data_IF_192290892884
#
_entry.id   IF_192290892884
#
_cell.length_a   1.000
_cell.length_b   1.000
_cell.length_c   1.000
_cell.angle_alpha   90.00
_cell.angle_beta   90.00
_cell.angle_gamma   90.00
#
_symmetry.space_group_name_H-M   'P 1'
#
loop_
_entity.id
_entity.type
_entity.pdbx_description
1 polymer ?
#
# COMPACT_ATOMS: atom_id res chain seq x y z
N UNK A 1 6.31 -5.21 -29.72
CA UNK A 1 6.73 -5.49 -29.22
C UNK A 1 6.06 -3.95 -28.21
N UNK A 2 4.67 -4.19 -27.26
CA UNK A 2 4.34 -2.71 -26.92
C UNK A 2 4.88 -2.37 -25.43
N UNK A 3 5.52 -1.77 -25.05
CA UNK A 3 5.79 -1.29 -23.83
C UNK A 3 5.03 -0.32 -22.97
N UNK A 4 4.52 -0.89 -22.05
CA UNK A 4 2.98 0.00 -21.77
C UNK A 4 4.17 0.88 -20.21
N UNK A 5 3.70 2.24 -20.35
CA UNK A 5 3.44 2.80 -18.90
C UNK A 5 3.01 2.41 -17.82
N UNK A 6 3.54 3.00 -16.76
CA UNK A 6 2.37 2.69 -15.72
C UNK A 6 0.70 2.91 -15.58
N UNK A 7 0.77 4.05 -16.39
CA UNK A 7 -0.57 4.60 -16.82
C UNK A 7 -1.42 4.00 -17.80
N UNK A 8 -0.72 3.40 -19.19
CA UNK A 8 -0.98 2.63 -19.91
C UNK A 8 -1.37 1.23 -19.21
N UNK A 9 -0.68 0.98 -18.19
CA UNK A 9 -1.34 -0.35 -17.46
C UNK A 9 -2.54 -0.62 -17.18
N UNK A 10 -3.02 0.39 -16.52
CA UNK A 10 -4.14 1.45 -15.66
C UNK A 10 -5.11 0.98 -16.57
N UNK A 11 -4.61 1.58 -18.03
CA UNK A 11 -5.67 1.71 -19.00
C UNK A 11 -6.13 0.31 -20.13
N UNK A 12 -4.54 -0.21 -19.73
CA UNK A 12 -5.21 -1.58 -20.44
C UNK A 12 -6.05 -2.38 -19.45
N UNK A 13 -5.46 -2.50 -18.28
CA UNK A 13 -6.31 -3.57 -17.17
C UNK A 13 -7.89 -2.74 -17.07
N UNK A 14 -8.40 -1.53 -17.64
CA UNK A 14 -9.46 -1.27 -17.83
C UNK A 14 -10.10 -1.52 -19.22
N UNK A 15 -9.89 -1.51 -20.27
CA UNK A 15 -10.11 -1.84 -21.67
C UNK A 15 -9.80 -3.07 -21.97
N UNK A 16 -9.64 -4.32 -21.34
CA UNK A 16 -9.00 -5.98 -21.59
C UNK A 16 -10.38 -6.53 -20.26
N UNK A 17 -11.07 -5.94 -19.90
CA UNK A 17 -11.45 -6.82 -18.72
C UNK A 17 -12.76 -7.67 -19.96
N UNK A 18 -13.45 -7.91 -21.25
CA UNK A 18 -14.09 -8.50 -21.92
C UNK A 18 -12.92 -9.94 -22.51
N UNK A 19 -12.16 -9.87 -22.54
CA UNK A 19 -11.01 -10.89 -23.03
C UNK A 19 -10.03 -11.56 -21.90
N UNK A 20 -10.44 -12.86 -21.88
CA UNK A 20 -10.17 -14.11 -20.91
C UNK A 20 -8.37 -13.24 -20.76
N UNK A 21 -7.77 -13.18 -19.82
CA UNK A 21 -6.47 -12.62 -19.73
C UNK A 21 -5.72 -14.27 -19.21
N UNK A 22 -4.49 -14.65 -20.21
CA UNK A 22 -4.23 -15.85 -20.49
C UNK A 22 -3.44 -16.13 -18.54
N UNK A 23 -3.47 -17.56 -18.01
CA UNK A 23 -3.25 -17.98 -16.34
C UNK A 23 -1.38 -17.21 -16.24
N UNK A 24 -1.04 -17.12 -17.03
CA UNK A 24 0.36 -16.92 -17.59
C UNK A 24 0.55 -15.35 -16.61
N UNK A 25 0.02 -14.42 -17.33
CA UNK A 25 0.23 -13.07 -16.86
C UNK A 25 -0.17 -12.81 -15.06
N UNK A 26 -0.91 -13.62 -14.47
CA UNK A 26 -1.26 -13.58 -12.94
C UNK A 26 -0.27 -13.58 -12.08
N UNK A 27 1.12 -13.68 -12.18
CA UNK A 27 2.11 -13.56 -11.39
C UNK A 27 3.33 -12.65 -11.09
N UNK A 28 3.18 -11.64 -12.01
CA UNK A 28 3.99 -10.39 -12.22
C UNK A 28 3.38 -9.31 -11.11
N UNK A 29 4.75 -9.56 -10.14
CA UNK A 29 4.97 -7.50 -9.61
C UNK A 29 6.08 -6.99 -10.34
N UNK A 30 5.54 -5.51 -10.08
CA UNK A 30 6.31 -4.65 -10.91
C UNK A 30 6.51 -3.73 -9.96
N UNK A 31 7.95 -2.69 -10.07
CA UNK A 31 8.30 -2.08 -9.31
C UNK A 31 8.95 -1.26 -10.58
N UNK A 32 8.54 0.16 -10.45
CA UNK A 32 8.29 1.43 -11.13
C UNK A 32 9.77 2.35 -10.36
N UNK A 33 10.64 2.64 -10.89
CA UNK A 33 11.35 3.63 -9.77
C UNK A 33 11.26 5.11 -10.59
N UNK A 34 11.02 6.01 -10.86
CA UNK A 34 10.73 7.39 -11.23
C UNK A 34 11.28 8.79 -10.52
N UNK A 35 11.69 9.74 -11.52
CA UNK A 35 12.09 10.90 -10.75
C UNK A 35 11.59 12.11 -11.71
N UNK A 36 10.58 13.28 -11.24
CA UNK A 36 10.47 14.16 -11.58
C UNK A 36 11.08 15.49 -11.67
N UNK A 37 11.30 15.78 -12.93
CA UNK A 37 12.01 17.24 -12.44
C UNK A 37 11.35 18.49 -11.56
N UNK A 38 12.04 18.92 -10.77
CA UNK A 38 11.25 19.83 -9.83
C UNK A 38 10.80 20.98 -10.81
N UNK A 39 9.06 20.66 -10.28
CA UNK A 39 8.24 21.97 -11.09
C UNK A 39 7.04 21.07 -11.13
N UNK A 40 6.98 19.64 -11.58
CA UNK A 40 6.00 18.86 -12.15
C UNK A 40 5.43 17.61 -10.70
N UNK A 41 4.84 18.01 -10.19
CA UNK A 41 4.53 17.21 -9.04
C UNK A 41 3.05 16.65 -9.96
N UNK A 42 2.86 15.47 -10.39
CA UNK A 42 1.27 14.76 -10.46
C UNK A 42 0.32 15.19 -9.74
N UNK A 43 -0.60 16.20 -9.55
CA UNK A 43 -1.10 16.51 -8.38
C UNK A 43 -2.07 15.14 -8.75
N UNK A 44 -2.17 14.48 -7.33
CA UNK A 44 -2.96 13.21 -7.28
C UNK A 44 -4.34 13.71 -8.19
N UNK A 45 -5.17 14.99 -8.05
CA UNK A 45 -6.26 15.28 -8.81
C UNK A 45 -6.56 14.48 -10.36
N UNK A 46 -4.84 13.62 -10.73
CA UNK A 46 -5.30 13.18 -12.11
C UNK A 46 -5.73 11.94 -12.13
N UNK A 47 -5.41 11.13 -11.04
CA UNK A 47 -6.04 10.15 -10.84
C UNK A 47 -7.50 10.01 -10.58
N UNK A 48 -7.82 10.97 -9.61
CA UNK A 48 -9.47 11.32 -9.66
C UNK A 48 -10.28 11.54 -11.23
N UNK A 49 -9.80 12.07 -11.88
CA UNK A 49 -10.63 12.50 -13.22
C UNK A 49 -10.42 11.20 -14.07
N UNK A 50 -8.81 10.46 -13.78
CA UNK A 50 -8.98 9.19 -14.86
C UNK A 50 -9.87 7.90 -14.03
N UNK A 51 -9.82 7.83 -12.87
CA UNK A 51 -11.16 6.88 -11.95
C UNK A 51 -12.30 7.39 -12.24
N UNK A 52 -13.23 8.47 -11.76
CA UNK A 52 -13.93 9.42 -12.84
C UNK A 52 -14.44 8.64 -14.00
N UNK A 53 -13.48 8.87 -15.34
CA UNK A 53 -14.05 8.35 -16.46
C UNK A 53 -13.95 7.06 -16.78
N UNK A 54 -13.56 6.43 -15.52
CA UNK A 54 -13.85 4.62 -15.98
C UNK A 54 -14.65 4.29 -15.10
N UNK A 55 -15.77 5.31 -14.16
CA UNK A 55 -16.70 5.14 -13.74
C UNK A 55 -16.15 3.92 -12.20
N UNK A 56 -15.03 4.49 -12.05
CA UNK A 56 -14.17 4.28 -10.25
C UNK A 56 -14.91 4.75 -9.52
N UNK A 57 -14.59 4.39 -8.14
CA UNK A 57 -14.46 4.88 -6.79
C UNK A 57 -13.53 5.59 -6.58
N UNK A 58 -13.53 6.60 -5.78
CA UNK A 58 -12.00 7.90 -5.20
C UNK A 58 -12.75 7.58 -3.76
N UNK A 59 -11.84 7.19 -2.92
CA UNK A 59 -12.14 6.83 -1.41
C UNK A 59 -11.69 8.01 -0.81
N UNK A 60 -11.79 9.08 -0.12
CA UNK A 60 -10.92 10.38 0.17
C UNK A 60 -10.37 10.03 2.24
N UNK A 61 -9.29 9.50 2.07
CA UNK A 61 -8.78 9.30 3.73
C UNK A 61 -8.49 10.77 3.93
N UNK A 62 -9.26 11.86 4.95
CA UNK A 62 -9.09 12.78 5.35
C UNK A 62 -9.70 12.91 6.96
N UNK A 63 -8.99 13.61 7.53
CA UNK A 63 -9.83 14.06 8.84
C UNK A 63 -10.86 14.78 8.78
N UNK A 64 -11.24 15.39 7.26
CA UNK A 64 -12.63 15.91 7.59
C UNK A 64 -13.57 15.21 6.45
N UNK A 65 -13.02 13.88 6.24
CA UNK A 65 -13.79 13.10 5.39
C UNK A 65 -14.76 12.26 5.71
N UNK A 66 -15.98 11.71 5.16
CA UNK A 66 -17.42 11.14 5.09
C UNK A 66 -16.81 9.79 5.21
N UNK A 67 -15.62 9.09 4.24
CA UNK A 67 -15.27 8.17 3.90
C UNK A 67 -14.08 7.41 4.94
N UNK A 68 -14.97 6.12 5.68
CA UNK A 68 -14.40 5.77 6.67
C UNK A 68 -13.71 4.24 5.80
N UNK A 69 -12.63 4.06 6.87
CA UNK A 69 -11.94 2.54 6.91
C UNK A 69 -11.67 1.93 7.95
N UNK A 70 -12.19 1.03 8.40
CA UNK A 70 -11.77 0.35 9.54
C UNK A 70 -10.56 -0.88 9.40
N UNK A 71 -9.55 -0.12 10.20
CA UNK A 71 -8.38 -1.13 10.61
C UNK A 71 -8.71 -2.40 10.86
N UNK A 72 -10.18 -3.16 11.60
CA UNK A 72 -9.90 -4.14 11.97
C UNK A 72 -10.97 -5.25 10.95
N UNK A 73 -11.27 -4.40 9.64
CA UNK A 73 -11.85 -5.31 8.80
C UNK A 73 -11.28 -7.03 8.11
N UNK A 74 -11.76 -7.49 8.38
CA UNK A 74 -11.30 -9.18 7.86
C UNK A 74 -12.45 -9.60 7.28
N UNK A 75 -11.91 -10.36 6.14
CA UNK A 75 -12.34 -11.24 4.90
C UNK A 75 -11.97 -12.65 5.84
N UNK A 76 -13.10 -13.29 5.89
CA UNK A 76 -13.56 -14.98 6.16
C UNK A 76 -13.44 -15.46 4.63
N UNK A 77 -12.61 -16.58 4.52
CA UNK A 77 -13.00 -17.40 3.76
C UNK A 77 -13.48 -18.43 4.16
N UNK A 78 -14.51 -19.35 3.38
CA UNK A 78 -14.71 -20.86 3.59
C UNK A 78 -14.64 -21.62 4.25
N UNK A 79 -12.97 -21.26 3.49
CA UNK A 79 -12.22 -22.61 3.96
C UNK A 79 -10.53 -22.56 4.98
N UNK A 80 -10.35 -21.41 5.34
CA UNK A 80 -9.54 -20.86 6.79
C UNK A 80 -9.23 -19.65 7.43
N UNK A 81 -10.25 -19.65 8.01
CA UNK A 81 -10.57 -18.40 8.77
C UNK A 81 -9.40 -17.97 9.85
N UNK A 82 -8.47 -19.27 10.59
CA UNK A 82 -7.46 -19.33 11.05
C UNK A 82 -6.56 -18.49 10.54
N UNK A 83 -6.10 -18.23 9.42
CA UNK A 83 -5.23 -17.82 8.53
C UNK A 83 -5.38 -16.49 8.58
N UNK A 84 -6.67 -16.47 7.84
CA UNK A 84 -7.50 -15.16 8.09
C UNK A 84 -7.31 -13.75 9.43
N UNK A 85 -7.59 -14.64 10.39
CA UNK A 85 -6.95 -13.92 11.71
C UNK A 85 -5.70 -14.13 12.21
N UNK A 86 -5.17 -14.69 11.77
CA UNK A 86 -3.51 -14.82 12.18
C UNK A 86 -2.65 -13.41 11.09
N UNK A 87 -3.14 -13.84 9.79
CA UNK A 87 -3.06 -12.32 9.10
C UNK A 87 -3.32 -10.57 9.15
N UNK A 88 -4.35 -10.90 10.11
CA UNK A 88 -4.76 -9.57 10.51
C UNK A 88 -4.06 -9.25 11.70
N UNK A 89 -3.90 -10.90 12.56
CA UNK A 89 -3.43 -10.26 14.01
C UNK A 89 -1.88 -9.31 13.56
N UNK A 90 -0.88 -9.76 12.60
CA UNK A 90 0.00 -10.00 11.94
C UNK A 90 -0.06 -8.14 11.71
N UNK A 91 -0.95 -7.64 10.75
CA UNK A 91 -1.32 -6.52 10.35
C UNK A 91 -2.05 -5.23 11.33
N UNK A 92 -2.11 -6.14 12.91
CA UNK A 92 -2.99 -5.18 13.87
C UNK A 92 -1.66 -4.99 14.93
N UNK A 93 -0.61 -6.06 14.70
CA UNK A 93 0.65 -5.74 15.70
C UNK A 93 1.30 -4.87 15.24
N UNK A 94 1.74 -4.63 13.60
CA UNK A 94 2.27 -3.54 12.63
C UNK A 94 1.72 -2.33 12.86
N UNK A 95 0.79 -2.66 12.93
CA UNK A 95 -0.07 -1.14 13.39
C UNK A 95 0.01 -0.30 14.81
N UNK A 96 0.15 -1.36 15.82
CA UNK A 96 0.48 -0.81 17.08
C UNK A 96 1.76 -1.02 16.93
N UNK A 97 2.42 -1.37 16.46
CA UNK A 97 3.85 -0.88 16.94
C UNK A 97 4.28 0.67 15.95
N UNK A 98 3.77 0.62 14.95
CA UNK A 98 4.06 2.02 14.37
C UNK A 98 3.40 3.43 15.75
N UNK A 99 2.44 2.88 16.10
CA UNK A 99 1.76 3.98 16.98
C UNK A 99 2.43 3.85 18.38
N UNK A 100 2.35 2.99 18.85
CA UNK A 100 3.33 2.54 20.19
C UNK A 100 4.61 1.84 20.69
N UNK A 101 5.42 1.46 19.29
CA UNK A 101 6.91 0.60 19.70
C UNK A 101 7.74 1.92 19.64
N UNK A 102 7.97 3.07 19.45
CA UNK A 102 8.89 4.01 19.66
C UNK A 102 9.79 3.90 18.39
N UNK A 103 11.17 3.83 18.84
CA UNK A 103 12.24 3.43 17.97
C UNK A 103 12.62 2.29 17.80
N UNK A 104 12.56 1.40 19.21
CA UNK A 104 12.82 0.40 19.02
C UNK A 104 11.48 -1.00 18.62
N UNK A 105 10.51 -0.68 18.56
CA UNK A 105 9.30 -1.44 17.92
C UNK A 105 8.84 -1.98 19.18
N UNK A 106 7.85 -3.05 19.14
CA UNK A 106 7.10 -3.72 20.66
C UNK A 106 7.85 -5.04 20.64
N UNK A 107 8.19 -5.06 21.87
CA UNK A 107 8.14 -6.32 22.81
C UNK A 107 7.72 -7.85 21.89
N UNK A 108 8.53 -8.26 22.65
CA UNK A 108 7.28 -10.00 22.13
C UNK A 108 6.62 -10.26 23.03
N UNK A 109 7.06 -9.93 24.32
CA UNK A 109 5.68 -10.23 25.25
C UNK A 109 4.58 -9.42 24.94
N UNK A 110 5.11 -8.30 24.44
CA UNK A 110 3.57 -6.98 24.25
C UNK A 110 3.14 -7.83 23.33
N UNK A 111 3.78 -7.46 21.87
CA UNK A 111 3.27 -8.64 20.49
C UNK A 111 2.55 -9.56 21.09
N UNK A 112 2.59 -10.47 22.15
CA UNK A 112 1.88 -11.73 22.76
C UNK A 112 0.17 -10.97 23.17
N UNK A 113 0.90 -10.00 24.25
CA UNK A 113 -0.55 -9.29 24.55
C UNK A 113 -1.46 -8.74 23.59
N UNK A 114 -1.18 -8.09 22.58
CA UNK A 114 -1.77 -7.52 21.60
C UNK A 114 -2.67 -8.65 20.66
N UNK A 115 -2.32 -10.12 20.25
CA UNK A 115 -2.41 -11.31 19.87
C UNK A 115 -3.73 -11.62 20.63
N UNK A 116 -3.17 -12.04 21.89
CA UNK A 116 -4.16 -12.60 22.54
C UNK A 116 -6.19 -11.53 22.85
N UNK A 117 -5.38 -10.32 22.78
CA UNK A 117 -6.49 -9.24 22.66
C UNK A 117 -7.30 -9.51 21.90
N UNK A 118 -6.80 -9.50 20.49
CA UNK A 118 -7.42 -9.70 18.98
C UNK A 118 -8.08 -11.05 18.85
N UNK A 119 -7.54 -12.32 19.66
CA UNK A 119 -8.04 -13.21 19.53
C UNK A 119 -9.82 -13.21 20.13
N UNK A 120 -9.55 -12.85 21.27
CA UNK A 120 -10.64 -12.18 22.22
C UNK A 120 -11.76 -11.76 22.02
N UNK A 121 -11.30 -10.41 20.85
CA UNK A 121 -12.58 -9.33 20.34
C UNK A 121 -12.79 -10.18 18.45
N UNK A 122 -12.33 -10.83 18.14
CA UNK A 122 -12.61 -11.11 16.93
C UNK A 122 -13.72 -12.69 17.32
N UNK A 123 -14.07 -12.53 18.52
CA UNK A 123 -14.80 -14.40 18.84
C UNK A 123 -16.42 -13.77 18.78
N UNK A 124 -16.85 -12.54 18.83
CA UNK A 124 -18.30 -12.36 18.39
C UNK A 124 -18.54 -12.47 17.31
N UNK A 125 -17.31 -11.74 16.17
CA UNK A 125 -17.46 -11.79 14.93
C UNK A 125 -17.72 -12.91 14.13
N UNK A 126 -16.69 -13.93 14.59
CA UNK A 126 -16.98 -15.68 14.17
C UNK A 126 -17.96 -16.18 14.71
N UNK A 127 -18.65 -15.90 15.85
CA UNK A 127 -19.83 -16.72 15.70
C UNK A 127 -21.30 -16.41 14.66
N UNK A 128 -20.75 -14.63 15.00
CA UNK A 128 -22.39 -14.27 13.89
C UNK A 128 -21.37 -13.08 12.88
N UNK A 129 -20.79 -13.37 12.13
CA UNK A 129 -20.34 -12.53 10.61
C UNK A 129 -21.10 -11.41 10.23
N UNK A 130 -21.55 -10.73 11.35
CA UNK A 130 -22.27 -9.31 10.32
C UNK A 130 -21.60 -8.07 10.81
N UNK A 131 -21.47 -6.78 9.93
CA UNK A 131 -20.95 -5.85 10.29
C UNK A 131 -20.84 -5.25 11.03
N UNK A 132 -22.04 -5.56 12.01
CA UNK A 132 -22.19 -4.90 13.68
C UNK A 132 -21.23 -5.31 14.52
N UNK A 133 -21.28 -6.80 13.99
CA UNK A 133 -19.65 -7.51 15.30
C UNK A 133 -17.94 -7.13 15.00
N UNK A 134 -18.39 -6.76 14.01
CA UNK A 134 -17.27 -6.51 13.32
C UNK A 134 -16.38 -5.27 14.18
N UNK A 135 -14.88 -6.01 14.99
CA UNK A 135 -14.39 -4.91 15.82
C UNK A 135 -14.04 -3.89 15.19
N UNK A 136 -13.78 -2.41 16.02
CA UNK A 136 -13.03 -1.51 15.62
C UNK A 136 -12.07 -1.49 17.08
N UNK A 137 -10.76 -0.16 16.65
CA UNK A 137 -9.60 -0.10 17.30
C UNK A 137 -10.40 0.07 18.81
N UNK A 138 -11.32 0.84 19.39
CA UNK A 138 -11.99 0.95 20.33
C UNK A 138 -12.01 -0.10 21.69
N UNK A 139 -12.38 -1.53 20.69
CA UNK A 139 -13.08 -2.67 21.47
C UNK A 139 -11.34 -3.44 21.26
N UNK A 140 -10.27 -3.05 20.95
CA UNK A 140 -8.30 -3.53 21.17
C UNK A 140 -8.62 -2.42 22.36
N UNK A 141 -8.82 -1.36 22.56
CA UNK A 141 -8.41 -0.43 23.50
C UNK A 141 -9.19 -0.97 24.38
N UNK A 142 -10.25 -1.44 24.48
CA UNK A 142 -11.04 -1.82 26.01
C UNK A 142 -10.24 -3.22 26.46
N UNK A 143 -9.98 -3.92 25.54
CA UNK A 143 -9.96 -5.65 25.38
C UNK A 143 -8.55 -5.57 26.48
N UNK A 144 -7.31 -4.53 25.83
CA UNK A 144 -6.01 -4.09 26.49
C UNK A 144 -6.30 -3.51 27.61
N UNK A 145 -7.08 -2.32 28.18
CA UNK A 145 -7.48 -1.97 29.65
C UNK A 145 -7.91 -3.07 30.34
N UNK A 146 -8.44 -4.00 30.04
CA UNK A 146 -9.27 -5.34 30.73
C UNK A 146 -8.34 -6.83 30.43
N UNK A 147 -6.97 -6.58 30.11
CA UNK A 147 -6.05 -7.55 29.49
C UNK A 147 -5.70 -8.40 31.17
N UNK A 148 -6.33 -9.70 31.47
CA UNK A 148 -5.96 -10.29 32.36
C UNK A 148 -4.74 -11.76 31.95
N UNK A 149 -3.43 -11.49 32.40
CA UNK A 149 -2.78 -12.00 32.01
C UNK A 149 -3.11 -13.51 32.81
N UNK A 150 -3.37 -14.67 31.55
CA UNK A 150 -3.86 -16.40 32.53
C UNK A 150 -2.53 -16.84 32.45
N UNK A 151 -1.72 -16.89 31.41
CA UNK A 151 -0.57 -18.14 31.05
C UNK A 151 0.69 -17.38 31.47
N UNK A 152 0.48 -16.20 32.49
CA UNK A 152 2.18 -16.02 32.94
C UNK A 152 2.08 -16.32 33.81
N UNK A 153 3.35 -16.26 34.44
CA UNK A 153 3.83 -16.26 35.87
C UNK A 153 3.33 -15.17 36.86
N UNK A 154 3.00 -15.40 38.13
CA UNK A 154 2.50 -14.44 39.21
C UNK A 154 3.33 -13.20 39.64
N UNK A 155 4.51 -13.40 39.31
CA UNK A 155 5.67 -12.18 39.79
C UNK A 155 5.56 -11.22 38.64
N UNK A 156 5.34 -12.19 37.12
CA UNK A 156 5.07 -11.43 35.84
C UNK A 156 3.68 -10.56 35.35
N UNK A 157 2.96 -11.14 36.52
CA UNK A 157 1.22 -10.61 35.81
C UNK A 157 1.25 -9.19 36.21
N UNK A 158 1.62 -8.21 37.19
CA UNK A 158 1.50 -6.83 37.34
C UNK A 158 2.47 -6.25 36.42
N UNK A 159 3.72 -6.72 35.35
CA UNK A 159 4.11 -6.07 34.21
C UNK A 159 2.97 -5.96 33.17
N UNK A 160 2.98 -7.44 33.13
CA UNK A 160 2.28 -7.90 31.72
C UNK A 160 1.11 -6.66 31.81
N UNK A 161 0.28 -6.67 32.59
CA UNK A 161 -1.03 -5.05 32.58
C UNK A 161 -0.60 -4.16 32.64
N UNK A 162 0.77 -3.77 33.14
CA UNK A 162 1.31 -2.52 33.11
C UNK A 162 1.50 -2.23 31.26
N UNK A 163 2.41 -3.08 30.57
CA UNK A 163 2.16 -3.14 29.39
C UNK A 163 1.20 -3.14 28.73
N UNK A 164 0.23 -4.04 29.11
CA UNK A 164 -1.35 -3.61 28.37
C UNK A 164 -1.86 -2.23 28.20
N UNK A 165 -1.52 -1.62 29.45
CA UNK A 165 -2.12 -0.28 29.73
C UNK A 165 -1.41 0.34 28.90
N UNK A 166 -0.13 0.52 28.79
CA UNK A 166 0.72 1.18 27.97
C UNK A 166 0.37 1.43 26.69
N UNK A 167 0.29 -0.08 26.08
CA UNK A 167 -0.08 -0.01 24.71
C UNK A 167 -1.86 0.75 24.94
N UNK A 168 -2.53 0.59 25.46
CA UNK A 168 -3.79 0.84 25.43
C UNK A 168 -3.76 2.66 25.17
N UNK A 169 -3.02 3.09 26.21
CA UNK A 169 -2.83 5.00 26.14
C UNK A 169 -2.44 5.32 25.10
N UNK A 170 -1.42 4.56 24.28
CA UNK A 170 -1.03 5.08 23.64
C UNK A 170 -1.76 5.07 21.86
N UNK A 171 -2.99 4.34 22.04
CA UNK A 171 -3.89 4.10 21.34
C UNK A 171 -4.96 5.17 21.47
N UNK A 172 -5.25 6.33 22.79
CA UNK A 172 -5.83 7.02 22.94
C UNK A 172 -6.17 7.90 22.19
N UNK A 173 -5.17 8.53 21.42
CA UNK A 173 -5.30 9.49 20.47
C UNK A 173 -6.44 9.50 19.25
N UNK A 174 -6.20 7.84 18.67
CA UNK A 174 -6.38 7.19 17.64
C UNK A 174 -8.03 6.85 17.91
N UNK A 175 -8.58 6.61 19.34
CA UNK A 175 -9.74 6.14 19.76
C UNK A 175 -10.48 7.49 19.87
N UNK A 176 -10.38 8.15 21.17
CA UNK A 176 -10.98 9.06 21.94
C UNK A 176 -10.54 10.63 21.48
N UNK A 177 -9.18 10.73 20.96
CA UNK A 177 -8.60 11.81 20.41
C UNK A 177 -9.49 12.44 19.33
N UNK A 178 -8.05 13.18 18.47
CA UNK A 178 -8.33 14.14 17.51
C UNK A 178 -8.04 13.39 16.62
N UNK A 179 -7.21 11.51 16.48
CA UNK A 179 -7.04 11.56 15.65
C UNK A 179 -8.00 9.94 15.35
N UNK A 180 -9.02 10.05 16.21
CA UNK A 180 -9.76 8.91 15.87
C UNK A 180 -10.35 8.38 14.51
N UNK A 181 -9.79 9.21 13.49
CA UNK A 181 -10.47 8.80 11.86
C UNK A 181 -10.92 7.52 11.40
N UNK A 182 -9.96 6.84 12.29
CA UNK A 182 -10.03 4.96 12.16
C UNK A 182 -10.74 4.03 13.13
N UNK A 183 -11.70 4.98 13.80
CA UNK A 183 -12.06 4.27 14.41
C UNK A 183 -13.85 4.43 14.14
N UNK A 184 -13.48 4.37 13.22
CA UNK A 184 -15.27 3.88 12.16
C UNK A 184 -15.32 2.72 11.86
N UNK A 185 -16.62 2.60 11.70
CA UNK A 185 -17.01 1.42 10.28
C UNK A 185 -16.49 1.75 9.44
N UNK A 186 -16.27 0.85 8.50
CA UNK A 186 -16.04 1.09 6.75
C UNK A 186 -17.36 1.29 6.11
N UNK A 187 -17.50 2.32 5.39
CA UNK A 187 -19.28 3.15 5.14
C UNK A 187 -18.49 3.25 3.56
N UNK A 188 -17.47 2.82 2.93
CA UNK A 188 -17.47 2.78 1.36
C UNK A 188 -17.34 1.44 0.62
N UNK A 189 -18.01 1.70 -0.59
CA UNK A 189 -18.60 0.54 -0.95
C UNK A 189 -16.96 0.07 -1.75
N UNK A 190 -16.35 -1.47 -0.63
CA UNK A 190 -15.02 -2.20 -1.76
C UNK A 190 -15.77 -2.77 -2.87
N UNK A 191 -16.81 -3.19 -3.24
CA UNK A 191 -16.89 -3.98 -4.57
C UNK A 191 -16.81 -3.22 -5.76
N UNK A 192 -16.34 -1.81 -5.68
CA UNK A 192 -16.06 -1.13 -7.42
C UNK A 192 -15.00 -1.69 -7.82
N UNK A 193 -14.61 -2.28 -9.04
CA UNK A 193 -13.62 -2.85 -10.13
C UNK A 193 -12.81 -1.95 -10.32
N UNK A 194 -12.59 -0.57 -9.76
CA UNK A 194 -11.65 0.40 -10.18
C UNK A 194 -11.83 1.63 -8.66
N UNK A 195 -10.84 0.91 -7.73
CA UNK A 195 -10.89 2.18 -6.61
C UNK A 195 -9.45 2.87 -6.36
N UNK A 196 -9.84 4.37 -6.63
CA UNK A 196 -8.53 5.08 -5.70
C UNK A 196 -8.91 5.24 -4.58
N UNK A 197 -7.64 5.35 -3.40
CA UNK A 197 -7.94 5.70 -2.29
C UNK A 197 -6.50 6.95 -2.30
N UNK A 198 -7.21 8.13 -1.55
CA UNK A 198 -6.72 9.61 -1.85
C UNK A 198 -6.32 9.71 0.07
N UNK A 199 -5.19 9.83 0.38
CA UNK A 199 -4.41 9.78 1.54
C UNK A 199 -3.69 11.28 1.70
N UNK A 200 -4.07 12.26 0.73
CA UNK A 200 -3.32 13.68 0.92
C UNK A 200 -3.44 14.19 1.86
N UNK A 201 -4.87 14.41 2.17
CA UNK A 201 -5.01 15.33 3.36
C UNK A 201 -5.03 14.63 4.60
N UNK A 202 -4.53 13.37 4.67
CA UNK A 202 -4.52 12.72 6.39
C UNK A 202 -3.02 13.45 7.14
N UNK A 203 -2.81 14.65 6.70
CA UNK A 203 -1.76 15.12 7.91
C UNK A 203 0.01 14.30 8.24
N UNK A 204 0.99 14.78 7.97
CA UNK A 204 1.98 14.00 8.10
C UNK A 204 1.95 12.81 8.93
N UNK A 205 1.37 13.03 10.31
CA UNK A 205 1.72 11.78 11.33
C UNK A 205 0.37 10.54 11.28
N UNK A 206 -0.83 10.88 10.54
CA UNK A 206 -1.52 9.87 10.05
C UNK A 206 -1.09 9.26 8.13
N UNK A 207 -0.07 9.63 7.84
CA UNK A 207 -0.01 9.35 6.52
C UNK A 207 0.65 8.01 6.31
N UNK A 208 1.72 7.72 6.89
CA UNK A 208 2.09 6.22 7.10
C UNK A 208 0.91 5.24 7.37
N UNK A 209 0.24 5.62 8.76
CA UNK A 209 -0.89 4.51 9.63
C UNK A 209 -1.33 4.34 8.16
N UNK A 210 -2.17 5.84 7.54
CA UNK A 210 -2.94 5.77 6.35
C UNK A 210 -2.37 4.51 5.15
N UNK A 211 -1.53 4.80 5.00
CA UNK A 211 -0.84 3.64 3.74
C UNK A 211 -1.31 2.49 4.22
N UNK A 212 -0.71 1.51 5.21
CA UNK A 212 -0.54 0.83 5.85
C UNK A 212 -1.83 0.47 5.62
N UNK A 213 -2.74 0.96 6.42
CA UNK A 213 -4.32 0.38 6.78
C UNK A 213 -4.93 0.71 5.12
N UNK A 214 -4.64 1.36 3.73
CA UNK A 214 -5.20 1.01 2.26
C UNK A 214 -4.49 -0.42 2.05
N UNK A 215 -2.92 -0.42 2.26
CA UNK A 215 -2.48 -1.68 1.98
C UNK A 215 -2.95 -3.42 2.87
N UNK A 216 -3.79 -2.91 4.14
CA UNK A 216 -4.66 -4.30 4.30
C UNK A 216 -6.00 -4.06 3.77
N UNK A 217 -6.34 -2.67 3.55
CA UNK A 217 -7.75 -3.29 2.39
C UNK A 217 -7.32 -3.46 1.07
N UNK A 218 -6.40 -3.70 0.49
CA UNK A 218 -5.97 -4.20 -0.55
C UNK A 218 -5.72 -5.79 -0.66
N UNK A 219 -5.24 -5.65 0.64
CA UNK A 219 -4.81 -7.18 0.90
C UNK A 219 -6.00 -7.86 1.18
N UNK A 220 -7.26 -7.47 1.85
CA UNK A 220 -8.69 -8.19 1.70
C UNK A 220 -9.35 -8.69 0.67
N UNK A 221 -9.19 -7.39 -0.34
CA UNK A 221 -9.38 -7.45 -1.98
C UNK A 221 -9.02 -8.36 -2.72
N UNK A 222 -7.58 -8.78 -2.67
CA UNK A 222 -6.84 -9.62 -3.05
C UNK A 222 -7.18 -10.88 -2.82
N UNK A 223 -7.73 -11.05 -1.29
CA UNK A 223 -8.00 -12.13 -0.78
C UNK A 223 -9.36 -12.75 -1.40
N UNK A 224 -10.58 -11.84 -1.42
CA UNK A 224 -11.56 -12.12 -1.82
C UNK A 224 -11.50 -12.18 -3.62
N UNK A 225 -10.52 -11.82 -4.33
CA UNK A 225 -11.20 -11.88 -5.88
C UNK A 225 -9.87 -13.25 -6.05
N UNK A 226 -9.51 -13.80 -5.19
CA UNK A 226 -8.50 -14.98 -5.19
C UNK A 226 -9.58 -16.35 -5.24
N UNK A 227 -10.22 -16.22 -4.80
CA UNK A 227 -11.50 -17.36 -4.44
C UNK A 227 -12.50 -16.84 -5.89
N UNK A 228 -12.72 -15.67 -6.32
CA UNK A 228 -13.03 -15.50 -7.91
C UNK A 228 -12.15 -15.93 -8.84
N UNK A 229 -11.14 -16.27 -8.28
CA UNK A 229 -9.95 -16.43 -9.63
C UNK A 229 -10.16 -14.87 -10.66
N UNK A 230 -9.72 -14.02 -9.75
CA UNK A 230 -10.01 -12.51 -10.80
C UNK A 230 -8.46 -11.83 -10.11
N UNK A 231 -7.75 -11.60 -11.09
CA UNK A 231 -6.26 -11.07 -10.49
C UNK A 231 -6.67 -9.50 -10.05
N UNK A 232 -6.18 -9.08 -8.93
CA UNK A 232 -6.13 -7.41 -8.85
C UNK A 232 -4.88 -6.99 -9.22
N UNK A 233 -4.95 -5.97 -9.82
CA UNK A 233 -4.03 -4.53 -9.97
C UNK A 233 -4.10 -3.30 -8.75
N UNK A 234 -2.22 -3.60 -7.94
CA UNK A 234 -2.14 -2.44 -6.63
C UNK A 234 -1.42 -1.74 -7.34
N UNK A 235 -1.41 -0.52 -7.40
CA UNK A 235 -0.76 0.20 -7.91
C UNK A 235 -0.51 1.65 -6.57
N UNK A 236 0.62 1.65 -6.20
CA UNK A 236 1.11 1.98 -4.75
C UNK A 236 1.99 3.74 -5.48
N UNK A 237 1.26 4.53 -5.48
CA UNK A 237 2.50 5.83 -5.31
C UNK A 237 3.21 6.29 -4.58
N UNK A 238 4.35 7.14 -4.18
CA UNK A 238 5.15 7.25 -3.51
C UNK A 238 5.43 6.00 -2.23
N UNK A 239 5.62 4.67 -3.00
CA UNK A 239 5.89 3.56 -2.50
C UNK A 239 6.71 3.40 -1.10
N UNK A 240 7.89 4.68 -1.76
CA UNK A 240 9.02 4.50 -0.05
C UNK A 240 8.46 5.00 1.12
N UNK A 241 7.39 5.61 0.94
CA UNK A 241 6.83 6.02 2.35
C UNK A 241 6.86 4.49 3.27
N UNK A 242 6.40 3.72 2.91
CA UNK A 242 5.88 2.45 3.36
C UNK A 242 7.50 1.92 3.94
N UNK A 243 8.28 2.16 3.41
CA UNK A 243 9.80 1.70 3.25
C UNK A 243 11.03 2.28 4.48
N UNK A 244 9.94 3.64 5.52
CA UNK A 244 10.41 4.36 5.71
C UNK A 244 10.69 3.93 7.25
N UNK A 245 9.80 3.07 8.28
CA UNK A 245 9.79 2.09 9.37
C UNK A 245 10.07 1.02 9.23
N UNK A 246 11.13 0.52 10.07
CA UNK A 246 11.18 -1.04 9.67
C UNK A 246 9.95 -2.24 9.43
N UNK A 247 9.16 -1.53 10.47
CA UNK A 247 8.11 -2.60 10.59
C UNK A 247 7.08 -2.82 9.89
N UNK A 248 6.63 -1.54 9.02
CA UNK A 248 6.23 -1.39 7.77
C UNK A 248 6.62 -1.79 6.34
N UNK A 249 8.05 -1.44 6.88
CA UNK A 249 9.16 -1.91 5.55
C UNK A 249 8.57 -3.94 5.13
N UNK A 250 9.05 -4.05 6.79
CA UNK A 250 8.60 -5.95 6.80
C UNK A 250 7.48 -6.70 6.01
N UNK A 251 6.54 -5.59 6.93
CA UNK A 251 5.02 -5.84 6.06
C UNK A 251 4.77 -5.95 4.77
N UNK A 252 5.47 -5.06 4.30
CA UNK A 252 5.19 -4.47 3.16
C UNK A 252 5.67 -5.51 2.36
N UNK A 253 7.31 -6.12 2.67
CA UNK A 253 8.12 -7.13 1.85
C UNK A 253 6.73 -8.44 2.04
N UNK A 254 6.69 -8.93 2.87
CA UNK A 254 5.65 -9.79 3.24
C UNK A 254 4.32 -10.14 2.36
N UNK A 255 3.63 -8.96 2.35
CA UNK A 255 2.59 -8.63 1.66
C UNK A 255 2.91 -8.57 -0.09
N UNK A 256 3.54 -8.30 -0.45
CA UNK A 256 4.74 -8.17 -2.09
C UNK A 256 4.62 -9.66 -2.58
N UNK A 257 5.28 -10.45 -1.37
CA UNK A 257 5.76 -12.06 -1.62
C UNK A 257 4.20 -12.58 -2.03
N UNK A 258 3.01 -12.15 -1.18
CA UNK A 258 1.90 -12.69 -0.75
C UNK A 258 1.23 -12.76 -1.78
N UNK A 259 1.01 -11.34 -2.42
CA UNK A 259 0.44 -11.03 -3.84
C UNK A 259 0.15 -11.69 -4.66
N UNK A 260 1.79 -12.18 -5.01
CA UNK A 260 2.52 -13.03 -6.16
C UNK A 260 1.47 -14.78 -6.27
N UNK A 261 1.28 -14.99 -4.96
CA UNK A 261 0.87 -16.19 -4.63
C UNK A 261 -0.60 -16.21 -4.95
N UNK A 262 -1.08 -14.96 -5.11
CA UNK A 262 -2.81 -14.62 -4.37
C UNK A 262 -3.56 -14.36 -5.89
N UNK A 263 -2.37 -13.86 -6.75
CA UNK A 263 -3.50 -13.44 -8.22
C UNK A 263 -3.06 -11.81 -8.07
N UNK A 264 -2.45 -11.20 -7.02
CA UNK A 264 -2.20 -9.98 -6.56
C UNK A 264 -1.06 -9.64 -7.72
N UNK A 265 -0.81 -8.36 -8.49
CA UNK A 265 -0.23 -7.33 -9.06
C UNK A 265 0.13 -6.17 -8.59
N UNK A 266 1.28 -6.29 -7.66
CA UNK A 266 1.72 -5.16 -7.15
C UNK A 266 2.60 -3.86 -8.06
N UNK A 267 2.23 -3.05 -8.00
CA UNK A 267 3.34 -1.92 -8.22
C UNK A 267 4.07 -0.29 -7.41
N UNK A 268 4.65 -0.71 -7.05
CA UNK A 268 5.58 0.72 -6.30
C UNK A 268 5.72 1.46 -7.27
N UNK A 269 5.65 3.03 -7.14
CA UNK A 269 5.46 4.24 -7.95
C UNK A 269 6.87 4.73 -7.28
N UNK A 270 8.16 5.36 -7.18
CA UNK A 270 8.37 6.60 -5.96
C UNK A 270 9.49 7.07 -6.89
N UNK A 271 9.40 8.34 -6.18
CA UNK A 271 10.47 9.87 -7.00
C UNK A 271 11.89 9.41 -5.99
N UNK A 272 11.66 9.11 -5.25
CA UNK A 272 12.76 9.02 -4.22
C UNK A 272 13.36 7.95 -4.40
N UNK A 273 14.49 7.46 -5.00
CA UNK A 273 15.10 6.76 -5.33
C UNK A 273 16.25 6.10 -4.38
N UNK A 274 16.91 7.38 -3.62
CA UNK A 274 17.72 7.40 -2.93
C UNK A 274 17.86 6.70 -1.11
N UNK A 275 16.00 7.23 -1.24
CA UNK A 275 15.81 7.28 0.41
C UNK A 275 14.65 5.01 0.15
N UNK A 276 14.47 5.05 -1.08
CA UNK A 276 13.85 3.62 -1.55
C UNK A 276 15.04 2.71 -1.45
N UNK A 277 16.34 2.98 -1.73
CA UNK A 277 17.18 1.30 -1.98
C UNK A 277 18.44 1.73 -0.41
N UNK A 278 17.85 2.72 0.44
CA UNK A 278 18.54 2.87 1.95
C UNK A 278 17.79 1.66 2.60
N UNK A 279 16.71 1.33 2.45
CA UNK A 279 16.27 0.45 2.70
C UNK A 279 16.05 -1.56 2.85
N UNK A 280 17.13 -1.80 4.13
CA UNK A 280 17.45 -3.28 3.49
C UNK A 280 16.23 -4.22 3.09
N UNK A 281 15.31 -4.27 3.11
CA UNK A 281 14.12 -4.72 3.11
C UNK A 281 13.71 -4.40 1.14
N UNK A 282 14.07 -3.80 0.69
CA UNK A 282 14.02 -3.36 -0.35
C UNK A 282 14.68 -4.43 -1.66
N UNK A 283 15.70 -5.03 -0.71
CA UNK A 283 16.20 -6.53 -2.00
C UNK A 283 15.26 -7.27 -2.03
N UNK A 284 14.26 -7.17 -0.87
CA UNK A 284 13.28 -8.27 -0.96
C UNK A 284 12.37 -8.17 -1.91
N UNK A 285 11.91 -6.68 -2.00
CA UNK A 285 10.86 -6.56 -2.88
C UNK A 285 11.68 -6.58 -4.52
N UNK A 286 12.43 -5.85 -4.56
CA UNK A 286 13.65 -5.91 -6.07
C UNK A 286 13.48 -7.62 -6.68
N UNK A 287 14.09 -8.23 -5.69
CA UNK A 287 14.03 -9.98 -6.08
C UNK A 287 12.97 -10.62 -6.23
N UNK A 288 11.69 -10.06 -5.41
CA UNK A 288 10.33 -10.46 -5.85
C UNK A 288 9.59 -9.58 -7.37
N UNK A 289 10.07 -8.57 -7.75
CA UNK A 289 9.79 -7.58 -9.16
C UNK A 289 10.31 -8.07 -10.47
N UNK A 290 8.79 -8.83 -11.03
CA UNK A 290 9.61 -9.17 -12.47
C UNK A 290 9.79 -8.67 -13.17
N UNK A 291 9.69 -7.04 -13.19
CA UNK A 291 10.40 -5.68 -13.86
C UNK A 291 10.68 -4.76 -13.15
N UNK A 292 11.77 -4.08 -13.41
CA UNK A 292 12.10 -2.72 -12.68
C UNK A 292 11.88 -1.41 -13.74
N UNK A 293 11.01 -0.80 -13.71
CA UNK A 293 11.04 0.92 -14.91
C UNK A 293 12.01 1.85 -14.05
N UNK A 294 12.96 2.01 -14.77
CA UNK A 294 14.24 3.20 -14.55
C UNK A 294 13.84 4.51 -15.75
N UNK A 295 13.19 5.09 -14.95
CA UNK A 295 12.73 6.85 -15.74
C UNK A 295 14.26 7.70 -15.53
N UNK A 296 14.02 8.71 -15.98
CA UNK A 296 15.23 9.92 -15.79
C UNK A 296 15.37 9.80 -14.57
N UNK A 297 16.77 9.47 -14.02
CA UNK A 297 17.82 9.77 -12.47
C UNK A 297 18.41 10.92 -12.41
N UNK A 298 18.48 11.09 -11.08
CA UNK A 298 19.62 12.32 -10.39
C UNK A 298 20.86 11.83 -10.43
N UNK A 299 21.71 12.45 -11.01
CA UNK A 299 22.84 11.61 -11.00
C UNK A 299 23.41 11.92 -9.89
N UNK A 300 23.34 11.95 -8.34
CA UNK A 300 23.21 11.21 -6.57
C UNK A 300 22.94 10.24 -6.77
N UNK A 301 22.17 9.66 -7.33
CA UNK A 301 21.44 8.19 -7.38
C UNK A 301 21.92 7.38 -7.81
N UNK A 302 22.86 7.42 -9.38
CA UNK A 302 23.12 6.76 -10.13
C UNK A 302 24.43 5.72 -9.21
N UNK A 303 24.93 6.10 -8.46
CA UNK A 303 25.92 5.37 -8.07
C UNK A 303 25.43 4.13 -7.49
N UNK A 304 24.08 4.45 -6.17
CA UNK A 304 23.07 3.43 -5.59
C UNK A 304 22.96 2.81 -6.57
N UNK A 305 22.02 3.20 -8.00
CA UNK A 305 21.59 2.53 -8.74
C UNK A 305 22.19 1.72 -9.62
N UNK A 306 23.12 1.77 -9.61
CA UNK A 306 24.68 1.18 -10.45
C UNK A 306 24.96 -0.52 -9.60
N UNK A 307 25.04 -0.26 -8.55
CA UNK A 307 25.04 -1.31 -7.14
C UNK A 307 24.29 -1.93 -7.28
N UNK A 308 23.06 -1.42 -6.82
CA UNK A 308 21.80 -2.29 -6.37
C UNK A 308 21.26 -3.00 -7.28
N UNK A 309 21.25 -2.60 -8.96
CA UNK A 309 20.57 -2.80 -9.59
C UNK A 309 21.72 -3.78 -10.96
N UNK A 310 22.81 -3.82 -10.33
CA UNK A 310 24.43 -4.00 -11.30
C UNK A 310 24.39 -3.59 -13.12
N UNK A 311 23.95 -1.90 -12.74
CA UNK A 311 23.98 -1.32 -14.20
C UNK A 311 25.61 -1.26 -14.39
N UNK A 312 25.98 -1.04 -15.50
CA UNK A 312 27.15 -0.24 -16.14
C UNK A 312 26.73 1.27 -16.56
N UNK A 313 28.10 1.72 -16.57
CA UNK A 313 27.56 3.51 -17.00
C UNK A 313 26.88 3.60 -18.49
N UNK A 314 27.46 2.72 -19.24
CA UNK A 314 26.82 2.60 -20.60
C UNK A 314 25.08 2.57 -20.43
N UNK A 315 24.72 1.84 -19.62
CA UNK A 315 23.03 1.61 -19.48
C UNK A 315 22.49 2.67 -18.72
N UNK A 316 23.10 3.29 -17.45
CA UNK A 316 23.21 4.26 -16.97
C UNK A 316 23.07 5.65 -17.20
N UNK A 317 23.96 5.66 -18.39
CA UNK A 317 23.11 7.10 -19.85
C UNK A 317 21.84 7.34 -20.12
N UNK A 318 21.16 5.88 -20.05
CA UNK A 318 19.69 6.14 -20.58
C UNK A 318 18.81 6.28 -19.75
N UNK A 319 19.27 6.91 -18.74
CA UNK A 319 18.58 7.05 -17.41
C UNK A 319 18.76 8.31 -16.35
N UNK A 320 20.04 8.73 -17.67
CA UNK A 320 20.39 10.13 -16.71
C UNK A 320 20.48 11.23 -17.73
N UNK A 321 19.76 12.43 -17.74
CA UNK A 321 19.49 13.25 -18.42
C UNK A 321 18.89 12.78 -19.65
N UNK A 322 18.07 11.92 -19.08
CA UNK A 322 16.84 11.60 -20.42
C UNK A 322 15.61 12.47 -20.86
N UNK A 323 15.49 12.09 -21.93
CA UNK A 323 14.47 12.87 -22.40
C UNK A 323 13.03 12.17 -21.39
N UNK A 324 11.93 12.95 -21.41
CA UNK A 324 10.60 12.39 -20.76
C UNK A 324 10.09 11.29 -21.42
N UNK A 325 9.87 10.17 -21.16
CA UNK A 325 9.51 8.79 -22.32
C UNK A 325 10.60 8.02 -21.97
N UNK A 326 11.75 7.98 -21.55
CA UNK A 326 13.29 7.73 -21.76
C UNK A 326 13.39 7.47 -20.64
N UNK A 327 14.13 5.47 -20.47
CA UNK A 327 14.50 5.09 -19.76
C UNK A 327 14.96 3.33 -20.11
N UNK A 328 15.05 2.44 -18.80
CA UNK A 328 15.68 1.06 -18.56
C UNK A 328 14.28 0.02 -18.06
N UNK A 329 14.20 -0.67 -18.91
CA UNK A 329 13.30 -1.90 -18.23
C UNK A 329 14.25 -3.28 -17.99
N UNK A 330 14.31 -3.14 -16.76
CA UNK A 330 14.83 -4.23 -15.89
C UNK A 330 13.97 -5.60 -15.91
N UNK A 331 14.24 -6.58 -16.96
CA UNK A 331 13.60 -7.83 -16.82
C UNK A 331 13.80 -9.13 -16.38
N UNK A 332 14.60 -9.61 -15.20
CA UNK A 332 15.25 -10.68 -14.73
C UNK A 332 16.36 -10.69 -15.01
N UNK A 333 17.24 -11.38 -15.75
CA UNK A 333 18.86 -10.27 -16.60
C UNK A 333 19.16 -9.80 -17.40
N UNK A 334 18.19 -9.22 -17.98
CA UNK A 334 17.60 -8.15 -19.36
C UNK A 334 17.95 -6.72 -18.99
N UNK A 335 18.62 -6.03 -19.55
CA UNK A 335 18.45 -4.40 -19.16
C UNK A 335 18.38 -3.98 -20.56
N UNK A 336 16.95 -3.14 -21.08
CA UNK A 336 16.32 -2.95 -22.20
C UNK A 336 16.24 -1.54 -21.91
N UNK A 337 17.20 -0.87 -23.16
CA UNK A 337 16.32 0.88 -23.02
C UNK A 337 15.30 1.02 -23.69
N UNK A 338 14.25 1.87 -23.58
CA UNK A 338 13.12 2.19 -24.14
C UNK A 338 12.90 3.52 -24.45
N UNK A 339 12.33 3.91 -25.67
CA UNK A 339 11.76 5.31 -25.20
C UNK A 339 10.22 5.23 -26.01
N UNK A 340 9.46 6.10 -25.05
CA UNK A 340 8.05 5.60 -24.70
C UNK A 340 7.14 6.96 -24.76
N UNK A 341 7.34 7.83 -25.65
CA UNK A 341 6.73 8.91 -26.07
C UNK A 341 4.92 8.48 -25.85
N UNK A 342 4.25 9.07 -24.52
CA UNK A 342 2.78 8.89 -24.96
C UNK A 342 2.22 9.92 -25.90
N UNK A 343 1.14 9.08 -26.16
CA UNK A 343 0.42 10.19 -27.46
C UNK A 343 -0.48 11.42 -26.84
N UNK A 344 0.23 12.34 -27.70
CA UNK A 344 -0.48 13.68 -26.75
C UNK A 344 -2.10 13.74 -27.29
N UNK A 345 -2.76 13.11 -28.35
CA UNK A 345 -3.74 13.77 -28.69
C UNK A 345 -5.15 12.68 -28.74
N UNK A 346 -4.90 12.37 -27.28
CA UNK A 346 -5.51 11.10 -26.86
C UNK A 346 -6.40 11.59 -25.39
N UNK A 347 -7.60 11.18 -25.50
CA UNK A 347 -8.49 11.74 -24.18
C UNK A 347 -7.55 11.80 -23.02
N UNK A 348 -7.36 10.27 -23.20
CA UNK A 348 -6.21 9.92 -21.71
C UNK A 348 -5.36 11.15 -21.32
N UNK A 349 -4.28 11.53 -22.38
CA UNK A 349 -3.72 12.29 -22.07
C UNK A 349 -4.33 13.89 -21.78
N UNK A 350 -5.32 14.05 -22.00
CA UNK A 350 -5.76 15.00 -21.73
C UNK A 350 -6.31 15.17 -20.31
N UNK A 351 -6.46 13.78 -19.83
CA UNK A 351 -7.18 13.78 -18.73
C UNK A 351 -6.14 13.95 -17.46
N UNK A 352 -4.79 13.26 -17.83
CA UNK A 352 -3.80 12.88 -17.29
C UNK A 352 -2.80 14.06 -17.03
N UNK A 353 -2.38 15.12 -17.75
CA UNK A 353 -1.84 16.26 -17.97
C UNK A 353 -1.68 16.95 -17.18
N UNK A 354 -1.32 17.08 -16.37
CA UNK A 354 -0.53 18.47 -15.58
C UNK A 354 0.23 19.46 -15.88
N UNK A 355 0.59 19.54 -16.86
CA UNK A 355 1.45 20.54 -17.38
C UNK A 355 0.16 22.02 -17.32
N UNK A 356 0.60 22.98 -16.35
CA UNK A 356 -0.03 24.54 -16.46
C UNK A 356 -0.21 25.26 -17.87
N UNK A 357 0.94 25.22 -18.09
CA UNK A 357 0.67 25.95 -19.44
C UNK A 357 -0.24 25.15 -20.65
N UNK A 358 -0.41 23.89 -20.34
CA UNK A 358 -0.87 23.02 -21.74
C UNK A 358 -2.90 22.82 -21.39
N UNK A 359 -2.93 23.45 -19.42
CA UNK A 359 -4.19 23.42 -19.36
C UNK A 359 -5.60 24.51 -19.69
N UNK A 360 -4.38 26.01 -19.74
CA UNK A 360 -5.02 27.34 -20.13
C UNK A 360 -5.78 27.59 -21.16
N UNK A 361 -5.41 26.63 -22.22
CA UNK A 361 -6.10 26.40 -23.67
C UNK A 361 -7.54 25.71 -23.79
N UNK A 362 -8.13 25.44 -22.47
CA UNK A 362 -8.85 24.39 -22.76
C UNK A 362 -10.14 25.43 -21.59
N UNK A 363 -10.01 26.59 -21.39
CA UNK A 363 -11.17 27.38 -20.70
C UNK A 363 -11.69 28.67 -21.47
N UNK A 364 -10.87 28.70 -22.85
CA UNK A 364 -11.61 29.75 -24.19
C UNK A 364 -12.39 29.08 -25.18
N UNK A 365 -12.80 27.66 -25.58
CA UNK A 365 -13.54 27.21 -26.45
C UNK A 365 -14.86 26.93 -26.04
#
# INVERSE_FOLDING_TARGET
MFTLTAKESILRAARKSDEMLEPYEWKRSRTVLRRERAGNRPDLADYFALVGALNGQVVRLATNSKDFLNPMDIQLSHKNDREALKLKSDFIITLCDLIAGGKNGLENDEKGIIDTCIKHIYNGYFVEPKPENMPLLEDLYNALLKYEPKDVAPEMQKEAKQKAVRIANSLVLYVHGSQNYFNHRTNVDSQNRIMCFDIRDLGNQLKELGMLIVQDAVWNRVSQNRERKIATRYYCDEFHLLLKERQTAIYSVEIWKRFRKWGGIPTGLTQNVGDFLKSEEIEGILGNSDFVYLLNQNAKDQAILADKLGLSEKQLAHVTNSEPGSGLILFDNVVIPFIDKYPTDTKTYAIMNTKPEESVQKEGE
#
